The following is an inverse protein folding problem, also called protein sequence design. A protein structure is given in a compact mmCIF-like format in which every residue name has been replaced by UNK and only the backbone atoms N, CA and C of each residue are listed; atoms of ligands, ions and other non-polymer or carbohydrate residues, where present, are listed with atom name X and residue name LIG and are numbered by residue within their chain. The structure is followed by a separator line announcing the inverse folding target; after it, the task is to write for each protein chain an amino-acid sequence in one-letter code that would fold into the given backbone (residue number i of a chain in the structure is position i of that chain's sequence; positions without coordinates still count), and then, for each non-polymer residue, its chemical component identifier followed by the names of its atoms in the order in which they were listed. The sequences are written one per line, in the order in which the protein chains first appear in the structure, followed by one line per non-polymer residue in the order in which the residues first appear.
data_IF_862858734693
#
_entry.id   IF_862858734693
#
_cell.length_a   1.000
_cell.length_b   1.000
_cell.length_c   1.000
_cell.angle_alpha   90.00
_cell.angle_beta   90.00
_cell.angle_gamma   90.00
#
_symmetry.space_group_name_H-M   'P 1'
#
loop_
_entity.id
_entity.type
_entity.pdbx_description
1 polymer ?
#
# COMPACT_ATOMS: atom_id res chain seq x y z
N UNK A 1 14.47 17.98 6.61
CA UNK A 1 14.48 17.09 5.23
C UNK A 1 12.90 16.95 4.99
N UNK A 2 12.72 17.17 3.60
CA UNK A 2 11.30 16.56 2.99
C UNK A 2 11.33 15.06 3.27
N UNK A 3 10.27 14.80 3.45
CA UNK A 3 9.65 13.37 3.77
C UNK A 3 9.67 12.53 2.42
N UNK A 4 9.22 11.20 2.80
CA UNK A 4 9.50 10.23 1.40
C UNK A 4 8.31 10.85 0.41
N UNK A 5 8.99 10.92 -0.89
CA UNK A 5 7.81 11.26 -2.24
C UNK A 5 6.90 12.40 -1.54
N UNK A 6 7.62 13.56 -1.30
CA UNK A 6 7.19 14.49 -0.64
C UNK A 6 6.11 15.52 -2.03
N UNK A 7 7.70 15.81 -2.95
CA UNK A 7 7.23 16.10 -4.14
C UNK A 7 5.98 15.20 -5.02
N UNK A 8 5.34 14.25 -4.97
CA UNK A 8 4.59 13.42 -5.83
C UNK A 8 3.23 13.15 -5.03
N UNK A 9 3.10 14.52 -3.98
CA UNK A 9 1.79 14.33 -3.34
C UNK A 9 1.61 15.52 -4.29
N UNK A 10 0.15 15.67 -4.97
CA UNK A 10 -0.31 16.97 -5.40
C UNK A 10 -0.27 18.47 -5.27
N UNK A 11 0.08 19.30 -5.46
CA UNK A 11 0.26 20.80 -4.80
C UNK A 11 -0.88 21.26 -4.11
N UNK A 12 -1.43 20.92 -4.47
CA UNK A 12 -3.13 21.92 -4.07
C UNK A 12 -3.58 21.66 -2.67
N UNK A 13 -2.69 20.15 -1.90
CA UNK A 13 -2.77 19.83 -0.71
C UNK A 13 -1.99 19.33 -0.12
N UNK A 14 -0.56 19.27 -0.85
CA UNK A 14 1.03 18.69 -0.13
C UNK A 14 0.92 19.25 1.16
N UNK A 15 0.92 20.38 1.20
CA UNK A 15 1.41 20.74 3.26
C UNK A 15 0.82 20.97 3.42
N UNK A 16 -0.24 20.28 3.83
CA UNK A 16 -1.62 20.01 4.75
C UNK A 16 -1.57 18.68 4.83
N UNK A 17 -1.64 17.43 3.83
CA UNK A 17 -1.27 16.13 3.67
C UNK A 17 0.06 15.69 4.27
N UNK A 18 1.14 16.72 4.54
CA UNK A 18 2.49 16.33 4.84
C UNK A 18 2.40 16.71 5.87
N UNK A 19 1.68 17.91 6.47
CA UNK A 19 2.15 18.22 7.77
C UNK A 19 0.99 16.84 8.59
N UNK A 20 -0.40 16.48 8.07
CA UNK A 20 -1.00 15.57 8.78
C UNK A 20 -0.58 13.94 8.98
N UNK A 21 0.42 13.35 7.98
CA UNK A 21 1.30 12.38 7.90
C UNK A 21 2.18 12.26 8.74
N UNK A 22 2.43 13.53 9.21
CA UNK A 22 3.63 13.78 10.25
C UNK A 22 3.10 13.21 12.12
N UNK A 23 1.67 14.38 11.77
CA UNK A 23 0.98 14.12 13.27
C UNK A 23 0.32 12.47 13.36
N UNK A 24 0.07 11.97 12.52
CA UNK A 24 -0.34 10.99 12.84
C UNK A 24 0.76 9.84 13.02
N UNK A 25 1.83 9.97 12.19
CA UNK A 25 3.43 8.45 12.31
C UNK A 25 3.63 9.17 13.83
N UNK A 26 3.74 10.62 14.20
CA UNK A 26 3.64 10.86 15.87
C UNK A 26 3.26 10.02 16.73
N UNK A 27 1.57 10.31 16.82
CA UNK A 27 0.77 9.33 17.17
C UNK A 27 0.84 7.64 17.45
N UNK A 28 0.99 7.02 15.90
CA UNK A 28 1.37 6.20 15.40
C UNK A 28 2.83 5.43 16.36
N UNK A 29 3.62 6.36 16.49
CA UNK A 29 4.90 6.01 16.96
C UNK A 29 5.88 5.24 15.97
N UNK A 30 5.66 5.67 15.05
CA UNK A 30 6.40 5.20 13.58
C UNK A 30 6.94 6.52 13.26
N UNK A 31 8.12 5.90 11.98
CA UNK A 31 8.66 6.95 10.91
C UNK A 31 7.51 7.26 9.68
N UNK A 32 7.03 9.01 9.76
CA UNK A 32 6.45 9.21 8.62
C UNK A 32 6.51 9.12 7.24
N UNK A 33 7.89 8.63 6.63
CA UNK A 33 8.46 8.13 5.45
C UNK A 33 7.43 7.19 5.12
N UNK A 34 7.47 5.95 6.13
CA UNK A 34 6.54 4.86 6.27
C UNK A 34 5.27 4.55 5.63
N UNK A 35 4.50 5.86 6.23
CA UNK A 35 3.18 5.97 5.44
C UNK A 35 3.31 6.06 4.17
N UNK A 36 4.19 7.29 4.02
CA UNK A 36 4.41 8.18 2.15
C UNK A 36 4.57 6.85 2.11
N UNK A 37 5.51 5.79 1.85
CA UNK A 37 6.35 4.58 1.25
C UNK A 37 5.03 3.92 0.55
N UNK A 38 4.47 3.54 1.57
CA UNK A 38 2.82 2.83 1.75
C UNK A 38 1.68 3.28 0.95
N UNK A 39 1.64 4.60 1.16
CA UNK A 39 0.63 5.07 0.13
C UNK A 39 1.13 5.44 -1.16
N UNK A 40 1.76 5.89 -1.54
CA UNK A 40 3.23 5.51 -2.27
C UNK A 40 2.77 4.28 -3.74
N UNK A 41 3.13 3.72 -3.07
CA UNK A 41 2.74 2.24 -3.53
C UNK A 41 1.15 1.74 -3.85
N UNK A 42 0.65 1.98 -2.63
CA UNK A 42 -0.96 1.29 -3.17
C UNK A 42 -1.84 2.71 -3.87
N UNK A 43 -1.10 3.87 -4.22
CA UNK A 43 -1.67 4.78 -5.09
C UNK A 43 -0.85 4.98 -6.81
N UNK A 44 -0.17 4.02 -6.48
CA UNK A 44 0.32 3.96 -7.51
C UNK A 44 1.68 5.29 -7.89
N UNK A 45 1.64 6.07 -6.97
CA UNK A 45 2.70 7.30 -6.80
C UNK A 45 1.38 8.72 -7.00
N UNK A 46 0.17 8.61 -6.83
CA UNK A 46 -1.24 9.44 -6.96
C UNK A 46 -1.12 9.87 -5.88
N UNK A 47 -0.93 9.43 -4.75
CA UNK A 47 -1.59 10.12 -3.71
C UNK A 47 -3.31 10.46 -3.78
N UNK A 48 -3.84 10.18 -4.82
CA UNK A 48 -5.23 10.36 -4.66
C UNK A 48 -6.00 9.77 -3.79
N UNK A 49 -7.35 10.41 -3.34
CA UNK A 49 -8.05 9.85 -2.42
C UNK A 49 -8.89 8.90 -3.36
N UNK A 50 -9.40 9.26 -4.35
CA UNK A 50 -10.31 8.61 -5.26
C UNK A 50 -10.16 7.75 -6.28
N UNK A 51 -8.36 7.44 -6.20
CA UNK A 51 -8.03 6.03 -6.74
C UNK A 51 -8.68 4.93 -6.99
N UNK A 52 -9.28 3.77 -7.78
CA UNK A 52 -9.84 2.74 -7.44
C UNK A 52 -9.11 1.50 -8.07
N UNK A 53 -8.66 0.70 -7.74
CA UNK A 53 -8.66 -0.69 -8.21
C UNK A 53 -9.48 -1.53 -8.86
N UNK A 54 -9.69 -1.11 -10.26
CA UNK A 54 -10.66 -2.03 -11.52
C UNK A 54 -10.88 -3.33 -11.39
N UNK A 55 -10.07 -4.07 -10.21
CA UNK A 55 -10.29 -5.34 -9.89
C UNK A 55 -10.36 -5.47 -8.85
N UNK A 56 -10.21 -5.16 -7.81
CA UNK A 56 -10.68 -5.42 -6.12
C UNK A 56 -11.63 -4.30 -5.81
N UNK A 57 -11.51 -3.22 -7.22
CA UNK A 57 -12.83 -2.31 -6.21
C UNK A 57 -12.29 -1.48 -5.11
N UNK A 58 -11.07 -1.79 -4.33
CA UNK A 58 -10.58 -0.85 -3.67
C UNK A 58 -10.12 0.34 -3.48
N UNK A 59 -9.97 1.52 -2.83
CA UNK A 59 -9.98 3.04 -2.76
C UNK A 59 -9.30 3.51 -2.04
N UNK A 60 -8.48 4.62 -2.36
CA UNK A 60 -8.03 5.58 -1.76
C UNK A 60 -6.87 5.44 -1.29
N UNK A 61 -6.26 6.15 -0.82
CA UNK A 61 -4.32 6.66 0.02
C UNK A 61 -4.01 5.14 0.50
N UNK A 62 -4.91 3.79 0.91
CA UNK A 62 -4.22 3.17 1.33
C UNK A 62 -5.05 1.18 0.73
N UNK A 63 -5.89 1.74 -0.91
CA UNK A 63 -6.76 1.20 -1.19
C UNK A 63 -7.82 0.37 -0.13
N UNK A 64 -8.66 0.94 0.65
CA UNK A 64 -9.52 0.26 1.20
C UNK A 64 -10.52 -0.29 0.45
N UNK A 65 -11.12 -1.83 0.76
CA UNK A 65 -12.17 -2.46 0.37
C UNK A 65 -13.31 -2.16 1.37
N UNK A 66 -14.36 -2.53 0.86
CA UNK A 66 -15.91 -2.73 1.27
C UNK A 66 -15.85 -2.92 2.68
N UNK A 67 -15.14 -4.11 3.10
CA UNK A 67 -15.52 -4.82 4.35
C UNK A 67 -14.41 -3.61 5.48
N UNK A 68 -13.49 -3.27 5.19
CA UNK A 68 -12.45 -2.49 5.53
C UNK A 68 -13.01 -0.92 5.95
N UNK A 69 -13.71 -0.78 4.57
CA UNK A 69 -14.79 0.57 4.84
C UNK A 69 -16.19 0.35 6.02
N UNK A 70 -16.41 -0.40 5.77
CA UNK A 70 -17.64 -0.92 6.57
C UNK A 70 -17.24 -0.80 8.23
N UNK A 71 -16.05 -1.75 8.27
CA UNK A 71 -15.35 -1.88 10.22
C UNK A 71 -15.37 0.10 10.64
N UNK A 72 -14.82 0.49 9.65
CA UNK A 72 -15.07 2.36 10.02
C UNK A 72 -15.96 2.98 9.93
N UNK A 73 -16.98 2.39 10.09
CA UNK A 73 -18.39 3.39 9.69
C UNK A 73 -18.56 4.31 8.75
N UNK A 74 -17.90 3.54 7.46
CA UNK A 74 -18.30 4.44 6.02
C UNK A 74 -18.30 3.61 4.64
N UNK A 75 -18.38 3.96 3.54
CA UNK A 75 -18.49 3.28 2.55
C UNK A 75 -17.41 3.47 1.61
N UNK A 76 -16.97 2.68 0.87
CA UNK A 76 -16.42 3.12 -0.45
C UNK A 76 -16.01 4.76 -1.35
N UNK A 77 -17.52 4.85 -1.63
CA UNK A 77 -18.04 6.03 -2.22
C UNK A 77 -18.06 7.00 -1.34
N UNK A 78 -18.27 7.00 -0.24
CA UNK A 78 -18.18 8.42 0.82
C UNK A 78 -16.02 8.34 0.67
N UNK A 79 -15.21 7.46 0.99
CA UNK A 79 -14.15 7.57 1.06
C UNK A 79 -13.71 8.11 -0.30
N UNK A 80 -13.91 7.42 -1.00
CA UNK A 80 -13.31 8.56 -2.93
C UNK A 80 -13.61 10.20 -2.91
N UNK A 81 -15.50 10.43 -1.77
CA UNK A 81 -15.67 11.77 -2.29
C UNK A 81 -14.85 12.35 -1.05
N UNK A 82 -13.60 12.12 -0.06
CA UNK A 82 -13.18 12.41 0.77
C UNK A 82 -11.98 13.52 -0.06
N UNK A 83 -11.48 15.02 0.68
CA UNK A 83 -10.47 15.26 0.07
C UNK A 83 -8.60 14.33 0.80
N UNK A 84 -7.86 13.89 0.41
CA UNK A 84 -6.76 13.60 0.54
C UNK A 84 -6.61 13.27 1.91
N UNK A 85 -6.73 14.66 2.21
CA UNK A 85 -6.00 15.08 4.08
C UNK A 85 -7.92 14.66 5.18
N UNK A 86 -8.53 14.97 4.59
CA UNK A 86 -10.20 13.94 5.65
C UNK A 86 -9.37 12.09 5.27
N UNK A 87 -9.41 11.70 3.91
CA UNK A 87 -8.52 10.45 4.48
C UNK A 87 -8.00 9.90 5.53
N UNK A 88 -7.10 10.54 5.05
CA UNK A 88 -5.93 10.50 6.36
C UNK A 88 -6.56 10.15 8.07
N UNK A 89 -7.55 10.50 8.17
CA UNK A 89 -8.12 10.65 9.69
C UNK A 89 -8.55 8.98 9.44
N UNK A 90 -9.33 8.25 8.07
CA UNK A 90 -9.73 6.93 7.98
C UNK A 90 -8.23 6.11 7.93
N UNK A 91 -6.77 6.30 7.56
CA UNK A 91 -5.50 5.61 7.24
C UNK A 91 -5.41 5.47 8.67
N UNK A 92 -5.43 6.72 9.47
CA UNK A 92 -5.24 7.05 11.29
C UNK A 92 -6.00 5.67 11.85
N UNK A 93 -6.94 5.82 11.35
CA UNK A 93 -8.06 5.04 12.76
C UNK A 93 -7.76 3.60 12.17
N UNK A 94 -7.78 3.14 10.56
CA UNK A 94 -7.38 1.71 10.59
C UNK A 94 -6.41 1.10 10.91
N UNK A 95 -4.70 1.98 10.94
CA UNK A 95 -3.90 1.54 11.05
C UNK A 95 -3.66 1.41 12.99
N UNK A 96 -4.00 2.53 13.83
CA UNK A 96 -4.14 1.98 15.07
C UNK A 96 -4.46 1.47 16.12
N UNK A 97 -4.92 0.07 15.17
CA UNK A 97 -5.95 -1.26 15.28
C UNK A 97 -4.19 -2.32 15.48
N UNK A 98 -3.09 -1.75 14.83
CA UNK A 98 -1.59 -2.35 14.29
C UNK A 98 -0.64 -1.74 15.06
N UNK A 99 -0.69 -0.23 15.52
CA UNK A 99 0.62 0.17 16.16
C UNK A 99 1.63 -0.83 16.96
N UNK A 100 1.15 -1.25 17.72
CA UNK A 100 1.93 -1.71 18.90
C UNK A 100 2.97 -2.94 18.21
N UNK A 101 2.33 -3.32 17.01
CA UNK A 101 3.29 -4.46 16.11
C UNK A 101 4.24 -3.76 14.93
N UNK A 102 4.36 -2.64 14.86
CA UNK A 102 5.45 -1.41 13.81
C UNK A 102 6.68 -1.74 14.28
N UNK A 103 7.36 -2.35 13.73
CA UNK A 103 8.75 -2.15 13.46
C UNK A 103 10.26 -1.75 12.81
N UNK A 104 9.30 -1.52 11.37
CA UNK A 104 9.61 -1.04 10.18
C UNK A 104 8.16 -0.78 9.60
N UNK A 105 8.35 0.10 8.15
CA UNK A 105 8.07 -0.12 6.61
C UNK A 105 7.32 -1.30 6.66
N UNK A 106 7.86 -2.68 6.43
CA UNK A 106 7.31 -3.93 5.79
C UNK A 106 6.43 -4.32 7.17
N UNK A 107 6.19 -3.73 8.49
CA UNK A 107 5.17 -4.01 9.26
C UNK A 107 3.63 -3.43 8.55
N UNK A 108 3.85 -1.90 8.83
CA UNK A 108 2.87 -0.99 8.37
C UNK A 108 2.27 -0.98 6.87
N UNK A 109 3.08 -2.16 5.68
CA UNK A 109 2.74 -2.22 4.66
C UNK A 109 1.96 -3.77 5.05
N UNK A 110 2.39 -4.31 5.55
CA UNK A 110 1.58 -5.89 6.06
C UNK A 110 -0.10 -5.76 6.31
N UNK A 111 -0.05 -5.02 7.59
CA UNK A 111 -1.35 -3.81 7.87
C UNK A 111 -2.35 -3.57 7.10
N UNK A 112 -1.64 -3.06 5.82
CA UNK A 112 -2.78 -2.67 5.07
C UNK A 112 -2.86 -4.06 4.27
N UNK A 113 -1.94 -4.71 3.44
CA UNK A 113 -2.20 -5.90 2.37
C UNK A 113 -2.75 -6.77 2.49
N UNK A 114 -2.32 -7.49 4.04
CA UNK A 114 -2.54 -9.03 4.26
C UNK A 114 -2.53 -8.96 6.00
N UNK A 115 -3.65 -8.17 6.87
CA UNK A 115 -2.78 -7.61 8.10
C UNK A 115 -2.68 -8.97 8.72
N UNK A 116 -3.48 -10.82 8.54
CA UNK A 116 -3.85 -11.52 9.34
C UNK A 116 -2.22 -12.04 9.23
N UNK A 117 -1.33 -11.82 8.36
CA UNK A 117 0.49 -12.35 8.36
C UNK A 117 1.01 -11.18 9.35
N UNK A 118 0.64 -10.43 9.72
CA UNK A 118 1.69 -9.35 10.66
C UNK A 118 2.10 -10.22 11.51
N UNK A 119 3.55 -10.09 11.83
CA UNK A 119 4.58 -11.00 12.46
C UNK A 119 4.80 -12.46 12.55
N UNK A 120 4.47 -12.71 11.06
CA UNK A 120 4.42 -14.39 10.73
C UNK A 120 5.57 -14.52 9.93
N UNK A 121 6.11 -15.70 9.66
CA UNK A 121 7.89 -15.44 9.05
C UNK A 121 7.79 -15.41 7.97
N UNK A 122 8.97 -15.11 7.29
CA UNK A 122 9.07 -14.26 5.65
C UNK A 122 8.49 -15.55 4.41
N UNK A 123 8.84 -17.21 5.49
CA UNK A 123 8.75 -17.98 4.42
C UNK A 123 7.00 -18.53 4.10
N UNK A 124 6.17 -17.76 5.41
CA UNK A 124 4.69 -17.91 5.47
C UNK A 124 4.41 -17.65 3.57
N UNK A 125 3.18 -18.72 3.25
CA UNK A 125 2.37 -17.91 2.29
C UNK A 125 1.30 -17.38 2.15
N UNK A 126 1.58 -15.76 2.01
CA UNK A 126 0.06 -14.94 1.87
C UNK A 126 -0.73 -15.83 0.96
N UNK A 127 -0.56 -15.77 -0.60
CA UNK A 127 -1.47 -16.45 -1.16
C UNK A 127 -0.74 -17.32 -2.46
N UNK A 128 -1.68 -18.14 -2.37
CA UNK A 128 -1.39 -19.21 -3.38
C UNK A 128 -2.43 -19.39 -4.47
N UNK A 129 -1.81 -19.94 -5.90
CA UNK A 129 -2.63 -19.96 -7.47
C UNK A 129 -3.67 -21.22 -7.13
N UNK A 130 -2.59 -22.43 -6.10
CA UNK A 130 -3.93 -23.33 -6.08
C UNK A 130 -4.25 -23.74 -4.95
N UNK A 131 -4.41 -22.26 -4.12
CA UNK A 131 -6.02 -22.07 -3.37
C UNK A 131 -7.20 -22.80 -3.84
N UNK A 132 -7.50 -24.00 -2.34
CA UNK A 132 -8.59 -24.18 -2.86
C UNK A 132 -10.24 -23.47 -2.55
N UNK A 133 -9.65 -22.66 -2.09
CA UNK A 133 -10.79 -21.17 -2.07
C UNK A 133 -11.38 -20.70 -3.12
N UNK A 134 -12.34 -19.82 -3.80
CA UNK A 134 -12.11 -19.22 -5.35
C UNK A 134 -12.18 -17.71 -4.70
N UNK A 135 -11.85 -17.18 -3.51
CA UNK A 135 -11.15 -15.84 -3.19
C UNK A 135 -10.06 -15.88 -2.98
N UNK A 136 -8.98 -17.25 -2.50
CA UNK A 136 -7.57 -17.07 -2.49
C UNK A 136 -7.16 -17.03 -4.15
N UNK A 137 -7.84 -18.09 -4.78
CA UNK A 137 -7.07 -18.05 -6.08
C UNK A 137 -7.96 -16.24 -6.89
N UNK A 138 -8.56 -15.50 -6.76
CA UNK A 138 -8.75 -14.21 -6.98
C UNK A 138 -7.34 -13.28 -6.43
N UNK A 139 -7.28 -13.62 -5.19
CA UNK A 139 -6.59 -12.93 -4.57
C UNK A 139 -5.11 -13.38 -4.47
N UNK A 140 -4.14 -14.51 -5.18
CA UNK A 140 -3.22 -14.45 -5.90
C UNK A 140 -3.21 -14.18 -7.89
N UNK A 141 -4.04 -14.18 -8.44
CA UNK A 141 -4.07 -13.44 -9.45
C UNK A 141 -4.11 -12.01 -9.57
N UNK A 142 -4.51 -11.43 -8.81
CA UNK A 142 -4.89 -10.30 -8.57
C UNK A 142 -3.27 -9.18 -7.96
N UNK A 143 -2.56 -10.35 -7.24
CA UNK A 143 -1.26 -10.02 -6.91
C UNK A 143 -0.18 -10.65 -7.52
N UNK A 144 -0.27 -11.53 -8.83
CA UNK A 144 0.62 -12.17 -9.03
C UNK A 144 1.74 -11.34 -9.89
N UNK A 145 1.99 -10.53 -9.68
CA UNK A 145 3.38 -9.40 -9.63
C UNK A 145 3.93 -9.52 -8.66
N UNK A 146 3.36 -9.74 -7.26
CA UNK A 146 4.70 -10.42 -6.36
C UNK A 146 4.71 -11.60 -6.28
N UNK A 147 4.63 -12.41 -6.56
CA UNK A 147 5.29 -13.61 -7.09
C UNK A 147 6.76 -13.88 -7.74
N UNK A 148 7.32 -13.05 -7.46
CA UNK A 148 9.18 -13.14 -8.01
C UNK A 148 9.62 -14.18 -9.16
N UNK A 149 9.53 -15.13 -7.90
CA UNK A 149 10.07 -16.63 -8.54
C UNK A 149 9.33 -17.56 -9.50
N UNK A 150 7.66 -16.78 -9.64
CA UNK A 150 6.77 -17.22 -10.35
C UNK A 150 6.47 -19.01 -9.86
N UNK A 151 6.96 -19.54 -8.63
CA UNK A 151 6.42 -20.67 -7.97
C UNK A 151 5.17 -21.31 -7.82
N UNK A 152 4.23 -20.01 -8.02
CA UNK A 152 2.84 -20.42 -7.68
C UNK A 152 2.38 -19.75 -6.37
N UNK A 153 3.15 -18.89 -5.37
CA UNK A 153 3.15 -18.25 -4.11
C UNK A 153 3.53 -17.38 -4.12
N UNK A 154 3.03 -16.68 -3.01
CA UNK A 154 3.07 -15.03 -2.83
C UNK A 154 3.68 -15.32 -1.33
N UNK A 155 4.91 -15.36 -0.91
CA UNK A 155 5.28 -15.11 0.38
C UNK A 155 5.66 -13.84 0.64
N UNK A 156 5.59 -13.51 2.32
CA UNK A 156 5.70 -12.67 2.93
C UNK A 156 7.32 -11.66 2.54
N UNK A 157 7.82 -12.56 2.35
CA UNK A 157 9.39 -12.15 1.26
C UNK A 157 9.52 -11.53 0.50
N UNK A 158 8.52 -12.16 -0.56
CA UNK A 158 8.74 -11.39 -2.16
C UNK A 158 7.59 -10.34 -1.98
N UNK A 159 7.18 -10.03 -1.11
CA UNK A 159 6.12 -8.84 -0.64
C UNK A 159 7.07 -7.73 -0.55
N UNK A 160 8.10 -8.21 0.66
CA UNK A 160 9.40 -7.18 1.56
C UNK A 160 9.88 -6.68 0.27
N UNK A 161 10.57 -7.98 -0.44
CA UNK A 161 11.25 -7.47 -1.65
C UNK A 161 10.78 -6.64 -2.51
N UNK A 162 9.47 -6.69 -3.13
CA UNK A 162 8.92 -5.53 -4.01
C UNK A 162 8.66 -4.37 -3.44
N UNK A 163 8.54 -4.07 -1.97
CA UNK A 163 8.25 -2.58 -1.53
C UNK A 163 9.56 -2.39 -1.12
N UNK A 164 10.47 -2.98 -0.94
CA UNK A 164 11.88 -2.67 -0.87
C UNK A 164 12.19 -1.85 -1.89
N UNK A 165 12.12 -2.37 -3.27
CA UNK A 165 12.10 -1.30 -4.32
C UNK A 165 12.16 -0.19 -4.61
N UNK A 166 10.63 0.15 -3.59
CA UNK A 166 9.95 1.54 -3.50
C UNK A 166 10.53 2.35 -2.43
N UNK A 167 11.64 1.61 -1.67
CA UNK A 167 12.42 2.42 -0.67
C UNK A 167 13.41 3.36 -1.16
N UNK A 168 13.27 4.88 -0.74
CA UNK A 168 14.14 6.02 -1.30
C UNK A 168 15.30 5.34 -0.37
N UNK A 169 16.25 5.47 -1.09
CA UNK A 169 17.92 5.03 -0.25
C UNK A 169 18.32 6.04 1.34
N UNK A 170 17.96 7.09 0.80
CA UNK A 170 18.14 8.08 1.65
C UNK A 170 17.08 8.20 3.35
N UNK A 171 15.88 7.22 3.28
CA UNK A 171 15.31 7.59 4.15
C UNK A 171 15.29 6.03 5.16
N UNK A 172 15.06 6.32 6.13
CA UNK A 172 14.71 5.23 7.69
C UNK A 172 13.66 4.67 7.26
N UNK A 173 13.74 3.06 6.97
CA UNK A 173 12.90 2.47 6.54
C UNK A 173 12.40 1.70 8.04
N UNK A 174 13.82 1.45 8.95
CA UNK A 174 13.90 1.22 9.84
C UNK A 174 13.93 -0.67 9.88
N UNK A 175 14.87 -0.47 8.22
CA UNK A 175 15.29 -1.61 8.14
C UNK A 175 17.28 -2.10 8.49
N UNK A 176 18.11 -2.24 8.26
CA UNK A 176 19.66 -2.82 8.57
C UNK A 176 19.69 -2.39 6.88
N UNK A 177 20.84 -1.29 6.85
CA UNK A 177 21.21 -1.21 5.26
C UNK A 177 22.18 -2.12 4.48
N UNK A 178 22.65 -3.35 5.05
CA UNK A 178 22.58 -4.89 4.52
C UNK A 178 21.48 -4.84 3.34
N UNK A 179 20.27 -4.93 4.02
CA UNK A 179 19.03 -5.22 3.31
C UNK A 179 19.03 -4.13 1.50
N UNK A 180 19.96 -3.29 1.64
CA UNK A 180 19.81 -1.84 0.53
C UNK A 180 19.91 -2.93 -0.57
N UNK A 181 19.60 -3.75 -1.42
CA UNK A 181 19.61 -3.76 -2.70
C UNK A 181 19.40 -3.20 -3.73
N UNK A 182 20.45 -2.81 -4.62
CA UNK A 182 20.13 -1.53 -5.67
C UNK A 182 18.87 -2.46 -6.79
N UNK A 183 18.03 -1.54 -6.96
CA UNK A 183 17.24 -2.08 -7.81
C UNK A 183 16.95 -2.95 -8.92
N UNK A 184 17.44 -4.11 -9.05
CA UNK A 184 17.30 -5.08 -10.36
C UNK A 184 15.74 -4.56 -10.82
N UNK A 185 15.58 -3.98 -12.12
CA UNK A 185 13.76 -3.29 -12.77
C UNK A 185 13.45 -4.75 -12.68
N UNK A 186 12.38 -4.72 -11.44
CA UNK A 186 11.36 -4.82 -10.84
C UNK A 186 9.83 -3.81 -11.90
N UNK A 187 9.60 -4.29 -13.18
CA UNK A 187 8.69 -3.71 -14.06
C UNK A 187 7.59 -4.23 -13.32
N UNK A 188 6.92 -3.37 -12.42
CA UNK A 188 5.39 -2.83 -11.44
C UNK A 188 4.72 -3.02 -12.83
N UNK A 189 4.26 -4.33 -13.60
CA UNK A 189 2.66 -3.78 -14.45
C UNK A 189 1.78 -3.47 -13.50
N UNK A 190 1.68 -2.30 -13.31
CA UNK A 190 -0.11 -1.97 -12.99
C UNK A 190 -0.41 -2.48 -13.80
N UNK A 191 -1.65 -2.85 -13.52
CA UNK A 191 -2.51 -3.23 -14.77
C UNK A 191 -3.42 -1.91 -14.97
N UNK A 192 -2.85 -1.03 -15.79
CA UNK A 192 -3.39 0.13 -16.37
C UNK A 192 -3.90 -0.48 -17.40
N UNK A 193 -5.61 -0.86 -17.50
CA UNK A 193 -6.52 -0.69 -18.48
C UNK A 193 -7.10 0.77 -18.49
N UNK A 194 -6.57 1.76 -19.39
CA UNK A 194 -6.79 2.60 -19.53
C UNK A 194 -6.50 3.06 -21.07
N UNK A 195 -7.77 3.08 -22.11
CA UNK A 195 -8.05 3.80 -23.60
C UNK A 195 -8.02 2.51 -24.48
N UNK A 196 -9.20 2.31 -25.04
CA UNK A 196 -9.35 2.49 -26.14
C UNK A 196 -10.04 3.44 -27.08
N UNK A 197 -10.01 4.69 -26.96
CA UNK A 197 -11.63 5.35 -27.44
C UNK A 197 -11.23 4.88 -29.57
N UNK A 198 -12.21 4.65 -29.91
CA UNK A 198 -12.82 4.96 -31.33
C UNK A 198 -13.93 5.61 -31.03
N UNK A 199 -13.73 7.05 -31.54
CA UNK A 199 -14.77 7.55 -32.48
C UNK A 199 -14.92 6.99 -33.71
N UNK A 200 -16.02 7.41 -33.92
CA UNK A 200 -16.38 7.43 -36.02
C UNK A 200 -16.91 5.54 -36.37
N UNK A 201 -18.31 5.47 -36.71
CA UNK A 201 -19.36 6.72 -37.64
C UNK A 201 -20.89 5.83 -37.02
#
# INVERSE_FOLDING_TARGET
MAIAYESRVPATYRTAFVEKVKQIASRLGINPDWLMIVMKFETAGTFSPSIQNAGSKAVGLIQFIESTATDLGTTPAKLRAMTAVQQLDYVEKYLTRYKAKFANVYDVYLAVFAPAFLGKPDSQIVYSKSSTSALGKQRYELNKALDTNKDGNITIWEIKQVLKTHIPLDTDSGVSPENKVLPFLAIVFLSFFVFNSSKNV
#
